data_IF_921187728574
#
_entry.id   IF_921187728574
#
_cell.length_a   1.000
_cell.length_b   1.000
_cell.length_c   1.000
_cell.angle_alpha   90.00
_cell.angle_beta   90.00
_cell.angle_gamma   90.00
#
_symmetry.space_group_name_H-M   'P 1'
#
loop_
_entity.id
_entity.type
_entity.pdbx_description
1 polymer ?
#
# COMPACT_ATOMS: atom_id res chain seq x y z
N UNK A 1 -5.63 33.79 18.16
CA UNK A 1 -4.45 33.77 17.68
C UNK A 1 -3.90 32.47 16.57
N UNK A 2 -3.15 32.57 16.07
CA UNK A 2 -3.26 31.95 14.54
C UNK A 2 -2.16 30.37 15.22
N UNK A 3 -2.23 29.60 16.04
CA UNK A 3 -1.77 28.47 16.32
C UNK A 3 -2.10 27.15 15.75
N UNK A 4 -1.51 26.90 14.78
CA UNK A 4 -1.69 25.59 14.60
C UNK A 4 -2.24 25.79 12.95
N UNK A 5 -1.62 26.09 11.81
CA UNK A 5 -1.98 26.50 10.19
C UNK A 5 -0.96 25.05 9.56
N UNK A 6 0.32 24.88 10.74
CA UNK A 6 1.16 23.90 9.66
C UNK A 6 1.06 22.54 10.50
N UNK A 7 0.36 21.59 9.76
CA UNK A 7 0.13 19.97 10.34
C UNK A 7 1.72 19.21 10.12
N UNK A 8 2.00 18.67 11.08
CA UNK A 8 3.32 18.35 11.37
C UNK A 8 3.94 17.14 9.91
N UNK A 9 4.77 17.41 9.92
CA UNK A 9 5.87 16.39 8.32
C UNK A 9 4.74 14.81 8.15
N UNK A 10 4.73 14.34 9.52
CA UNK A 10 4.09 12.98 9.95
C UNK A 10 2.66 12.91 9.72
N UNK A 11 2.23 13.87 10.09
CA UNK A 11 0.72 13.76 10.09
C UNK A 11 0.24 14.09 8.58
N UNK A 12 1.09 15.04 7.65
CA UNK A 12 1.02 15.10 6.23
C UNK A 12 1.20 13.83 5.23
N UNK A 13 2.48 13.11 6.17
CA UNK A 13 2.81 12.02 5.47
C UNK A 13 1.84 10.88 5.74
N UNK A 14 1.07 10.74 6.81
CA UNK A 14 0.21 9.66 7.00
C UNK A 14 -1.50 9.65 6.22
N UNK A 15 -1.90 11.08 6.24
CA UNK A 15 -2.76 11.64 4.89
C UNK A 15 -2.70 11.62 4.09
N UNK A 16 -1.42 11.52 3.42
CA UNK A 16 -0.97 10.86 1.82
C UNK A 16 -1.24 9.49 1.77
N UNK A 17 -0.46 8.96 2.27
CA UNK A 17 -0.49 7.45 3.07
C UNK A 17 -2.37 6.98 2.91
N UNK A 18 -3.11 7.30 3.78
CA UNK A 18 -4.13 6.95 3.93
C UNK A 18 -5.02 7.16 2.56
N UNK A 19 -4.90 8.34 1.96
CA UNK A 19 -5.84 9.02 1.21
C UNK A 19 -5.01 8.30 -0.41
N UNK A 20 -3.96 7.28 -0.66
CA UNK A 20 -3.64 6.90 -1.30
C UNK A 20 -4.16 5.09 -1.16
N UNK A 21 -3.96 4.81 0.37
CA UNK A 21 -4.80 2.98 0.55
C UNK A 21 -6.91 3.21 -0.33
N UNK A 22 -7.00 4.57 0.17
CA UNK A 22 -8.78 4.49 -0.33
C UNK A 22 -8.22 4.22 -1.72
N UNK A 23 -7.09 4.89 -2.70
CA UNK A 23 -7.66 4.81 -4.43
C UNK A 23 -7.00 3.32 -4.54
N UNK A 24 -5.95 2.83 -3.99
CA UNK A 24 -5.38 1.29 -4.02
C UNK A 24 -6.89 0.36 -4.01
N UNK A 25 -7.49 0.53 -2.85
CA UNK A 25 -8.86 0.17 -2.64
C UNK A 25 -9.60 -0.33 -3.82
N UNK A 26 -10.39 1.20 -4.21
CA UNK A 26 -10.58 1.66 -5.28
C UNK A 26 -10.48 1.04 -6.65
N UNK A 27 -9.10 0.98 -7.09
CA UNK A 27 -8.32 0.70 -7.89
C UNK A 27 -8.92 -0.83 -8.32
N UNK A 28 -8.56 -1.76 -7.35
CA UNK A 28 -8.54 -3.68 -6.60
C UNK A 28 -9.98 -3.76 -7.15
N UNK A 29 -10.63 -2.76 -6.26
CA UNK A 29 -12.21 -2.93 -6.96
C UNK A 29 -12.47 -2.78 -8.58
N UNK A 30 -12.02 -1.87 -8.94
CA UNK A 30 -12.58 -1.49 -10.25
C UNK A 30 -12.24 -2.87 -11.34
N UNK A 31 -10.80 -2.98 -10.82
CA UNK A 31 -10.17 -4.86 -11.32
C UNK A 31 -11.07 -5.49 -11.30
N UNK A 32 -11.71 -5.85 -10.43
CA UNK A 32 -12.49 -7.13 -9.89
C UNK A 32 -14.23 -6.94 -10.83
N UNK A 33 -14.32 -5.58 -10.41
CA UNK A 33 -15.56 -5.07 -11.35
C UNK A 33 -15.47 -5.31 -12.71
N UNK A 34 -14.75 -4.95 -13.41
CA UNK A 34 -14.55 -5.23 -15.04
C UNK A 34 -14.14 -6.52 -15.38
N UNK A 35 -13.68 -6.91 -14.89
CA UNK A 35 -13.01 -8.70 -14.85
C UNK A 35 -14.37 -9.40 -14.84
N UNK A 36 -15.16 -9.19 -13.46
CA UNK A 36 -16.46 -10.32 -13.92
C UNK A 36 -17.46 -9.46 -14.51
N UNK A 37 -17.44 -8.59 -15.54
CA UNK A 37 -18.15 -8.01 -16.33
C UNK A 37 -17.72 -8.70 -17.89
N UNK A 38 -16.86 -9.05 -18.03
CA UNK A 38 -15.70 -9.76 -19.17
C UNK A 38 -15.03 -8.54 -19.66
N UNK A 39 -15.04 -7.36 -19.02
CA UNK A 39 -14.53 -6.54 -19.85
C UNK A 39 -12.86 -5.78 -19.62
N UNK A 40 -12.41 -7.07 -19.82
CA UNK A 40 -10.93 -6.87 -20.13
C UNK A 40 -9.86 -5.91 -20.21
N UNK A 41 -10.63 -5.51 -21.39
CA UNK A 41 -9.50 -4.10 -21.38
C UNK A 41 -9.76 -2.84 -20.13
N UNK A 42 -10.78 -2.51 -19.27
CA UNK A 42 -11.10 -2.08 -18.67
C UNK A 42 -10.23 -2.50 -17.36
N UNK A 43 -10.36 -3.70 -16.93
CA UNK A 43 -9.78 -4.23 -15.81
C UNK A 43 -8.41 -4.30 -16.13
N UNK A 44 -7.88 -4.06 -17.29
CA UNK A 44 -6.41 -4.23 -17.63
C UNK A 44 -5.82 -2.56 -17.42
N UNK A 45 -6.99 -1.81 -17.65
CA UNK A 45 -5.98 -0.46 -17.53
C UNK A 45 -6.43 0.45 -16.23
N UNK A 46 -7.47 -0.37 -15.31
CA UNK A 46 -7.37 -0.23 -14.03
C UNK A 46 -6.30 -0.82 -12.94
N UNK A 47 -5.60 -2.32 -13.84
CA UNK A 47 -4.66 -2.80 -13.23
C UNK A 47 -3.54 -2.11 -13.08
N UNK A 48 -3.20 -1.51 -15.16
CA UNK A 48 -2.05 -0.49 -14.57
C UNK A 48 -1.66 0.91 -14.01
N UNK A 49 -3.18 1.37 -13.52
CA UNK A 49 -3.39 2.63 -12.66
C UNK A 49 -2.79 1.88 -11.12
N UNK A 50 -3.54 1.10 -10.56
CA UNK A 50 -3.02 0.45 -9.85
C UNK A 50 -1.46 0.13 -9.58
N UNK A 51 -1.31 -0.67 -10.71
CA UNK A 51 0.72 -0.83 -10.36
C UNK A 51 1.14 0.32 -10.60
N UNK A 52 0.76 1.07 -11.06
CA UNK A 52 1.61 2.59 -11.17
C UNK A 52 2.11 2.71 -9.66
N UNK A 53 0.37 3.01 -8.91
CA UNK A 53 0.07 3.65 -7.66
C UNK A 53 0.50 2.80 -6.25
N UNK A 54 0.86 2.05 -6.30
CA UNK A 54 1.10 0.43 -5.82
C UNK A 54 2.42 0.69 -5.44
N UNK A 55 3.10 0.74 -6.36
CA UNK A 55 4.79 0.56 -6.83
C UNK A 55 5.17 1.97 -5.92
N UNK A 56 4.70 3.14 -6.54
CA UNK A 56 4.84 4.01 -5.48
C UNK A 56 5.29 4.57 -4.37
N UNK A 57 3.67 4.01 -3.82
CA UNK A 57 2.85 3.91 -2.67
C UNK A 57 4.21 3.00 -1.81
N UNK A 58 4.14 1.86 -2.01
CA UNK A 58 5.00 1.16 -1.20
C UNK A 58 6.87 1.19 -1.56
N UNK A 59 7.26 2.15 -2.44
CA UNK A 59 8.66 2.69 -2.26
C UNK A 59 8.33 3.68 -1.48
N UNK A 60 8.07 4.75 -1.33
CA UNK A 60 7.79 5.95 -0.67
C UNK A 60 7.51 5.55 0.65
N UNK A 61 6.60 4.52 1.01
CA UNK A 61 6.84 4.16 2.35
C UNK A 61 7.84 3.81 2.79
N UNK A 62 8.54 2.61 1.87
CA UNK A 62 10.07 2.17 2.83
C UNK A 62 10.86 3.22 3.24
N UNK A 63 11.49 3.90 2.08
CA UNK A 63 11.91 5.18 2.42
C UNK A 63 11.78 5.91 3.15
N UNK A 64 10.64 6.52 3.55
CA UNK A 64 10.27 7.22 4.91
C UNK A 64 10.25 6.54 6.22
N UNK A 65 9.95 5.22 6.19
CA UNK A 65 9.42 4.45 7.10
C UNK A 65 11.26 4.09 7.78
N UNK A 66 12.17 3.93 6.89
CA UNK A 66 13.28 3.59 6.91
C UNK A 66 14.06 4.84 7.63
N UNK A 67 13.66 6.42 6.92
CA UNK A 67 14.29 7.57 7.26
C UNK A 67 13.71 8.04 8.94
N UNK A 68 12.21 7.60 8.76
CA UNK A 68 11.72 8.38 10.26
C UNK A 68 12.32 7.21 11.31
N UNK A 69 12.64 5.76 11.13
CA UNK A 69 12.97 4.91 12.47
C UNK A 69 14.48 5.47 12.21
N UNK A 70 15.74 5.93 11.15
CA UNK A 70 17.24 6.45 11.34
C UNK A 70 17.09 7.61 12.26
N UNK A 71 16.29 8.22 11.57
CA UNK A 71 16.19 9.93 12.95
C UNK A 71 15.82 9.57 13.91
N UNK A 72 14.62 8.86 14.29
CA UNK A 72 14.09 8.75 14.98
C UNK A 72 14.10 7.76 16.06
N UNK A 73 15.01 6.47 15.94
CA UNK A 73 15.87 5.31 16.37
C UNK A 73 15.78 5.47 18.17
N UNK A 74 16.11 7.23 18.42
CA UNK A 74 16.42 7.31 20.10
C UNK A 74 14.89 7.64 20.82
N UNK A 75 13.98 7.93 19.82
CA UNK A 75 13.17 8.38 20.56
C UNK A 75 11.75 7.58 20.38
N UNK A 76 12.10 7.12 19.10
CA UNK A 76 10.91 5.17 19.27
C UNK A 76 11.10 4.49 20.36
N UNK A 77 10.24 4.18 21.12
CA UNK A 77 9.78 3.16 22.04
C UNK A 77 10.00 1.52 21.33
N UNK A 78 10.35 0.75 21.84
CA UNK A 78 11.38 -0.41 21.83
C UNK A 78 9.95 -1.08 20.98
N UNK A 79 8.99 -1.14 21.55
CA UNK A 79 7.64 -2.14 21.30
C UNK A 79 6.91 -1.01 19.66
N UNK A 80 7.27 0.09 19.57
CA UNK A 80 7.09 0.49 18.36
C UNK A 80 8.12 -0.20 17.29
N UNK A 81 9.29 -0.14 17.84
CA UNK A 81 10.70 -0.46 16.74
C UNK A 81 10.41 -1.64 16.22
N UNK A 82 10.32 -2.55 17.50
CA UNK A 82 9.46 -4.35 16.91
C UNK A 82 8.33 -4.32 16.38
N UNK A 83 7.21 -3.37 16.50
CA UNK A 83 5.97 -3.36 15.49
C UNK A 83 6.67 -3.34 14.26
N UNK A 84 7.40 -2.09 13.44
CA UNK A 84 7.62 -1.60 12.39
C UNK A 84 8.30 -2.89 12.00
N UNK A 85 9.64 -3.95 12.70
CA UNK A 85 10.62 -4.39 12.35
C UNK A 85 9.93 -5.49 11.92
N UNK A 86 9.04 -5.90 12.72
CA UNK A 86 8.27 -7.46 12.62
C UNK A 86 7.47 -6.73 11.31
N UNK A 87 6.48 -5.66 10.88
CA UNK A 87 5.93 -5.09 10.00
C UNK A 87 6.76 -5.25 8.53
N UNK A 88 7.60 -4.44 8.58
CA UNK A 88 9.12 -4.84 7.38
C UNK A 88 8.90 -6.19 6.74
N UNK A 89 9.46 -6.88 8.12
CA UNK A 89 9.73 -8.70 8.48
C UNK A 89 8.44 -9.40 6.96
N UNK A 90 7.43 -9.29 7.55
CA UNK A 90 6.42 -9.78 7.57
C UNK A 90 5.80 -9.62 5.90
N UNK A 91 5.84 -7.93 5.26
CA UNK A 91 5.63 -7.67 4.45
C UNK A 91 6.32 -7.75 2.97
N UNK A 92 7.83 -8.18 3.43
CA UNK A 92 8.69 -8.48 2.73
C UNK A 92 7.97 -9.12 1.38
N UNK A 93 7.85 -10.51 1.78
CA UNK A 93 7.57 -11.47 0.75
C UNK A 93 6.45 -11.42 0.06
N UNK A 94 5.44 -10.54 0.44
CA UNK A 94 3.60 -10.01 -0.56
C UNK A 94 4.19 -8.99 -1.11
N UNK A 95 5.21 -7.73 -0.75
CA UNK A 95 5.28 -6.86 -1.49
C UNK A 95 6.34 -7.67 -3.04
N UNK A 96 7.12 -8.38 -2.68
CA UNK A 96 7.89 -9.07 -3.90
C UNK A 96 6.51 -9.92 -4.61
N UNK A 97 5.94 -10.52 -4.27
CA UNK A 97 4.52 -11.50 -4.63
C UNK A 97 3.91 -10.29 -5.65
N UNK A 98 3.47 -8.97 -4.68
CA UNK A 98 2.32 -8.34 -5.56
C UNK A 98 3.23 -7.52 -6.75
N UNK A 99 4.90 -7.28 -7.00
CA UNK A 99 5.34 -6.46 -7.85
C UNK A 99 5.71 -7.40 -8.76
N UNK A 100 5.90 -8.80 -8.42
CA UNK A 100 5.85 -9.68 -9.86
C UNK A 100 4.55 -9.65 -10.35
N UNK A 101 3.44 -10.21 -9.72
CA UNK A 101 2.11 -10.06 -10.38
C UNK A 101 1.68 -9.03 -10.80
N UNK A 102 1.59 -7.77 -10.84
CA UNK A 102 1.88 -6.62 -11.19
C UNK A 102 2.54 -5.93 -12.17
N UNK A 103 3.75 -6.40 -12.21
CA UNK A 103 4.58 -6.91 -13.59
C UNK A 103 3.94 -7.72 -14.80
N UNK A 104 3.92 -8.70 -14.30
CA UNK A 104 3.67 -10.31 -15.31
C UNK A 104 1.64 -9.52 -15.71
N UNK A 105 0.55 -8.90 -14.85
CA UNK A 105 -0.28 -8.85 -15.55
C UNK A 105 -0.68 -7.62 -16.20
N UNK A 106 -0.31 -6.60 -15.98
CA UNK A 106 0.23 -5.51 -16.66
C UNK A 106 0.85 -5.31 -18.34
N UNK A 107 1.42 -6.45 -18.69
CA UNK A 107 2.24 -6.62 -20.07
C UNK A 107 0.71 -6.69 -20.68
N UNK A 108 0.86 -6.08 -22.08
CA UNK A 108 -0.02 -5.99 -22.83
C UNK A 108 -0.63 -7.66 -23.65
N UNK A 109 0.42 -8.70 -23.64
CA UNK A 109 0.83 -9.49 -23.80
C UNK A 109 -0.24 -10.91 -23.33
N UNK A 110 0.05 -10.55 -21.95
CA UNK A 110 -0.68 -11.58 -20.80
C UNK A 110 -2.26 -11.53 -20.58
N UNK A 111 -2.89 -12.64 -20.95
CA UNK A 111 -4.48 -12.37 -20.51
C UNK A 111 -4.81 -12.33 -18.97
N UNK A 112 -6.02 -11.81 -18.81
CA UNK A 112 -6.59 -11.91 -17.43
C UNK A 112 -7.14 -12.87 -17.11
N UNK A 113 -6.59 -14.20 -17.00
CA UNK A 113 -6.74 -15.84 -16.68
C UNK A 113 -7.73 -16.12 -15.76
N UNK A 114 -7.69 -17.63 -15.47
CA UNK A 114 -8.60 -17.76 -14.12
C UNK A 114 -7.39 -17.48 -13.21
N UNK A 115 -6.11 -17.97 -13.40
CA UNK A 115 -5.22 -17.59 -12.65
C UNK A 115 -4.71 -16.66 -12.10
N UNK A 116 -4.90 -15.24 -12.89
CA UNK A 116 -5.10 -14.17 -12.93
C UNK A 116 -6.22 -13.66 -11.66
N UNK A 117 -6.95 -13.74 -11.66
CA UNK A 117 -8.21 -13.28 -10.68
C UNK A 117 -8.29 -13.91 -9.64
N UNK A 118 -7.97 -15.44 -9.59
CA UNK A 118 -7.50 -16.23 -8.07
C UNK A 118 -6.22 -15.61 -7.00
N UNK A 119 -5.23 -14.95 -8.02
CA UNK A 119 -4.12 -14.76 -7.29
C UNK A 119 -4.18 -13.20 -6.99
N UNK A 120 -4.59 -12.54 -7.95
CA UNK A 120 -5.19 -11.11 -7.36
C UNK A 120 -5.99 -10.84 -6.01
N UNK A 121 -7.09 -11.70 -6.42
CA UNK A 121 -8.24 -11.90 -5.25
C UNK A 121 -7.27 -11.55 -3.83
N UNK A 122 -6.47 -13.08 -3.96
CA UNK A 122 -5.36 -13.03 -2.32
C UNK A 122 -4.56 -12.02 -2.41
N UNK A 123 -4.24 -11.64 -3.46
CA UNK A 123 -3.20 -10.35 -2.85
C UNK A 123 -4.02 -9.08 -2.88
N UNK A 124 -5.07 -8.69 -2.88
CA UNK A 124 -5.86 -7.86 -2.56
C UNK A 124 -6.38 -8.15 -1.02
N UNK A 125 -6.47 -9.60 -0.72
CA UNK A 125 -6.98 -9.61 0.41
C UNK A 125 -5.86 -9.39 1.95
N UNK A 126 -4.56 -9.55 1.34
CA UNK A 126 -3.48 -9.78 1.90
C UNK A 126 -2.73 -7.97 1.85
N UNK A 127 -3.59 -7.14 0.68
CA UNK A 127 -3.55 -5.89 0.95
C UNK A 127 -4.19 -5.10 1.89
N UNK A 128 -5.20 -5.91 1.55
CA UNK A 128 -6.59 -4.97 2.48
C UNK A 128 -6.12 -5.17 4.34
N UNK A 129 -5.07 -6.40 4.33
CA UNK A 129 -4.86 -7.10 5.82
C UNK A 129 -3.47 -5.76 6.44
N UNK A 130 -2.94 -5.46 5.54
CA UNK A 130 -1.65 -4.76 5.13
C UNK A 130 -2.04 -3.20 6.01
N UNK A 131 -3.04 -2.71 4.75
CA UNK A 131 -3.25 -1.51 5.28
C UNK A 131 -4.22 -1.31 6.46
N UNK A 132 -5.05 -2.27 6.61
CA UNK A 132 -5.58 -2.47 8.18
C UNK A 132 -4.91 -2.47 9.45
N UNK A 133 -3.88 -3.30 9.31
CA UNK A 133 -2.31 -2.79 10.05
C UNK A 133 -1.98 -1.66 10.21
N UNK A 134 -1.74 -0.62 9.22
CA UNK A 134 -0.70 -0.02 9.28
C UNK A 134 -1.56 1.08 9.32
N UNK A 135 -2.82 1.73 9.33
CA UNK A 135 -3.69 3.12 10.08
C UNK A 135 -4.09 2.59 11.30
N UNK A 136 -4.45 1.09 11.86
CA UNK A 136 -5.04 0.91 13.15
C UNK A 136 -3.37 1.24 14.05
N UNK A 137 -2.32 0.56 13.56
CA UNK A 137 -0.70 0.93 14.76
C UNK A 137 0.08 1.56 14.06
N UNK A 138 0.91 1.76 13.02
CA UNK A 138 1.94 2.55 12.55
C UNK A 138 1.55 4.32 12.08
N UNK A 139 0.25 4.86 11.76
CA UNK A 139 -0.12 5.82 11.55
C UNK A 139 -0.72 6.61 12.78
N UNK A 140 -1.39 5.95 13.41
CA UNK A 140 -1.93 6.26 14.88
C UNK A 140 -0.84 6.94 15.51
N UNK A 141 0.18 6.36 15.82
CA UNK A 141 1.47 6.52 16.36
C UNK A 141 2.26 7.56 15.86
N UNK A 142 2.74 7.67 14.66
CA UNK A 142 3.07 8.75 13.96
C UNK A 142 2.33 10.38 14.05
N UNK A 143 0.76 10.00 14.21
CA UNK A 143 -0.06 10.89 14.11
C UNK A 143 0.26 11.93 15.98
N UNK A 144 0.39 10.76 16.56
CA UNK A 144 0.35 11.34 18.31
C UNK A 144 1.47 12.09 18.64
N UNK A 145 2.50 12.26 18.27
CA UNK A 145 3.91 12.73 18.24
C UNK A 145 3.96 14.17 17.82
#
# INVERSE_FOLDING_TARGET
MFGSLFESKNRKLVHKWEAEHKEIVALANEVIESYDKGEYASAKEALRKLNTLAVDHVMDEDLKLFKLMKEESEKLDRETQSLVDDFIAGFKHTKIALMNFLAKYTSPEVPLDEEFYTTFKELVDILAQRISFEESNLYSRLNGH
#
